data_IF_901961248341
#
_entry.id   IF_901961248341
#
_cell.length_a   1.000
_cell.length_b   1.000
_cell.length_c   1.000
_cell.angle_alpha   90.00
_cell.angle_beta   90.00
_cell.angle_gamma   90.00
#
_symmetry.space_group_name_H-M   'P 1'
#
loop_
_entity.id
_entity.type
_entity.pdbx_description
1 polymer ?
#
# COMPACT_ATOMS: atom_id res chain seq x y z
N UNK A 1 2.61 9.65 -16.34
CA UNK A 1 2.36 9.58 -14.88
C UNK A 1 2.37 11.77 -14.22
N UNK A 2 1.50 12.24 -13.76
CA UNK A 2 1.92 13.48 -13.09
C UNK A 2 2.92 13.57 -12.28
N UNK A 3 3.56 15.03 -12.04
CA UNK A 3 4.51 15.48 -11.00
C UNK A 3 3.26 15.62 -10.08
N UNK A 4 4.09 15.63 -8.50
CA UNK A 4 3.76 15.82 -7.44
C UNK A 4 5.19 16.40 -6.17
N UNK A 5 5.28 17.80 -6.38
CA UNK A 5 5.66 18.03 -6.04
C UNK A 5 6.34 17.68 -4.53
N UNK A 6 6.60 17.56 -3.32
CA UNK A 6 7.02 17.06 -1.95
C UNK A 6 6.39 15.56 -1.45
N UNK A 7 5.95 15.18 -2.70
CA UNK A 7 5.35 13.52 -2.38
C UNK A 7 6.31 12.59 -3.26
N UNK A 8 6.18 11.37 -1.85
CA UNK A 8 6.57 10.31 -1.90
C UNK A 8 5.88 9.63 -2.80
N UNK A 9 5.89 8.35 -3.47
CA UNK A 9 4.97 7.15 -4.02
C UNK A 9 5.43 5.81 -4.33
N UNK A 10 4.34 5.06 -4.03
CA UNK A 10 5.20 3.49 -4.25
C UNK A 10 3.95 3.09 -5.03
N UNK A 11 4.06 2.69 -6.29
CA UNK A 11 3.13 2.05 -7.16
C UNK A 11 3.42 0.13 -7.23
N UNK A 12 2.19 -0.32 -6.71
CA UNK A 12 2.05 -1.68 -7.08
C UNK A 12 1.32 -1.93 -8.23
N UNK A 13 2.05 -3.18 -8.99
CA UNK A 13 1.16 -3.46 -10.02
C UNK A 13 -0.31 -4.43 -9.38
N UNK A 14 -1.36 -4.13 -10.31
CA UNK A 14 -2.71 -5.27 -9.34
C UNK A 14 -2.79 -5.95 -10.48
N UNK A 15 -3.02 -5.54 -11.50
CA UNK A 15 -3.37 -6.60 -13.19
C UNK A 15 -2.92 -6.58 -13.90
N UNK A 16 -2.87 -7.39 -15.31
CA UNK A 16 -1.95 -6.78 -15.90
C UNK A 16 -0.82 -7.55 -16.46
N UNK A 17 0.03 -7.48 -17.60
CA UNK A 17 1.22 -8.51 -18.14
C UNK A 17 2.26 -7.56 -17.84
N UNK A 18 1.96 -6.53 -16.95
CA UNK A 18 3.61 -5.44 -16.48
C UNK A 18 3.33 -4.11 -17.04
N UNK A 19 3.92 -3.38 -16.52
CA UNK A 19 4.35 -1.94 -16.18
C UNK A 19 5.94 -1.63 -16.49
N UNK A 20 5.95 -0.82 -17.19
CA UNK A 20 7.59 -0.29 -17.53
C UNK A 20 7.45 1.14 -17.23
N UNK A 21 8.37 1.20 -16.29
CA UNK A 21 8.33 2.71 -15.62
C UNK A 21 9.25 3.54 -16.48
N UNK A 22 9.61 4.39 -17.40
CA UNK A 22 10.62 5.17 -17.65
C UNK A 22 11.07 6.37 -17.28
N UNK A 23 11.82 6.90 -16.43
CA UNK A 23 12.41 7.82 -15.78
C UNK A 23 13.08 9.11 -16.72
N UNK A 24 13.07 10.27 -16.89
CA UNK A 24 13.46 11.09 -17.73
C UNK A 24 15.29 11.23 -17.30
N UNK A 25 15.77 10.63 -15.97
CA UNK A 25 17.08 10.61 -15.90
C UNK A 25 17.50 9.34 -16.73
N UNK A 26 16.56 8.23 -17.10
CA UNK A 26 17.55 7.47 -17.70
C UNK A 26 17.16 6.18 -17.19
N UNK A 27 16.78 6.23 -15.61
CA UNK A 27 16.28 5.18 -15.06
C UNK A 27 15.10 4.08 -15.69
N UNK A 28 15.03 2.82 -15.50
CA UNK A 28 13.76 2.31 -16.05
C UNK A 28 13.58 0.90 -15.29
N UNK A 29 12.68 0.76 -14.47
CA UNK A 29 12.11 0.16 -13.48
C UNK A 29 10.55 -0.98 -14.43
N UNK A 30 10.96 -2.09 -14.19
CA UNK A 30 9.68 -2.94 -15.00
C UNK A 30 9.34 -3.59 -13.46
N UNK A 31 7.93 -3.86 -13.53
CA UNK A 31 6.93 -3.54 -12.69
C UNK A 31 6.43 -5.05 -13.21
N UNK A 32 6.31 -6.27 -12.77
CA UNK A 32 5.98 -7.18 -13.14
C UNK A 32 4.90 -8.25 -12.29
N UNK A 33 4.33 -9.14 -12.73
CA UNK A 33 3.51 -9.72 -12.32
C UNK A 33 3.74 -11.12 -11.18
N UNK A 34 3.22 -11.34 -9.76
CA UNK A 34 2.29 -10.28 -9.24
C UNK A 34 3.09 -9.54 -8.31
N UNK A 35 2.22 -8.31 -8.48
CA UNK A 35 2.39 -7.32 -7.54
C UNK A 35 3.62 -6.87 -7.38
N UNK A 36 4.54 -6.68 -8.29
CA UNK A 36 5.67 -6.06 -8.17
C UNK A 36 5.14 -4.46 -7.58
N UNK A 37 6.38 -4.03 -6.69
CA UNK A 37 5.96 -2.61 -6.55
C UNK A 37 7.32 -2.10 -6.48
N UNK A 38 7.45 -0.27 -6.54
CA UNK A 38 8.55 0.34 -6.38
C UNK A 38 7.92 1.79 -5.83
N UNK A 39 9.31 2.37 -4.79
CA UNK A 39 9.15 3.68 -4.90
C UNK A 39 9.75 4.92 -5.30
N UNK A 40 9.56 5.89 -5.14
CA UNK A 40 10.13 6.44 -6.17
C UNK A 40 9.28 8.46 -5.28
N UNK A 41 10.26 9.25 -5.82
CA UNK A 41 9.87 10.52 -5.55
C UNK A 41 8.79 11.52 -6.47
N UNK A 42 7.88 11.35 -6.39
CA UNK A 42 6.78 12.05 -6.83
C UNK A 42 7.26 13.51 -8.29
N UNK A 43 8.19 13.94 -7.20
CA UNK A 43 8.90 14.97 -7.82
C UNK A 43 9.86 14.79 -9.65
N UNK A 44 10.00 13.34 -9.61
CA UNK A 44 10.37 12.74 -10.72
C UNK A 44 9.67 12.62 -12.16
N UNK A 45 9.74 13.19 -13.21
CA UNK A 45 9.05 13.17 -14.61
C UNK A 45 9.67 11.53 -15.14
N UNK A 46 8.27 10.75 -15.30
CA UNK A 46 8.68 9.30 -15.81
C UNK A 46 7.56 9.24 -16.66
N UNK A 47 7.41 8.09 -17.89
CA UNK A 47 5.82 7.64 -18.32
C UNK A 47 6.52 6.28 -18.16
N UNK A 48 5.01 6.00 -18.06
CA UNK A 48 4.60 4.07 -17.64
C UNK A 48 4.07 3.48 -19.17
N UNK A 49 4.60 2.57 -19.62
CA UNK A 49 4.53 1.70 -20.63
C UNK A 49 3.88 0.06 -20.43
N UNK A 50 3.14 0.18 -20.22
CA UNK A 50 2.17 -1.01 -20.04
C UNK A 50 2.81 -2.24 -21.04
N UNK A 51 2.58 -3.31 -20.75
CA UNK A 51 2.71 -4.63 -21.65
C UNK A 51 1.56 -5.11 -21.47
N UNK A 52 0.94 -5.53 -22.99
CA UNK A 52 -0.59 -5.66 -22.83
C UNK A 52 -1.17 -4.32 -23.15
N UNK A 53 -2.39 -4.36 -23.37
CA UNK A 53 -3.64 -3.36 -23.07
C UNK A 53 -3.84 -2.44 -22.12
N UNK A 54 -4.14 -3.13 -20.90
CA UNK A 54 -4.82 -2.86 -20.22
C UNK A 54 -4.12 -3.11 -18.38
N UNK A 55 -3.21 -2.50 -18.24
CA UNK A 55 -3.03 -2.42 -16.18
C UNK A 55 -3.30 -1.89 -15.74
N UNK A 56 -3.76 -2.63 -14.38
CA UNK A 56 -4.32 -1.14 -13.04
C UNK A 56 -3.43 -1.72 -11.69
N UNK A 57 -2.94 -0.60 -11.33
CA UNK A 57 -1.66 -0.09 -10.47
C UNK A 57 -2.86 0.25 -8.68
N UNK A 58 -1.99 -0.16 -7.61
CA UNK A 58 -2.30 1.00 -6.57
C UNK A 58 -0.91 1.69 -6.18
N UNK A 59 -1.67 2.85 -6.15
CA UNK A 59 -1.09 4.04 -5.69
C UNK A 59 -1.23 5.12 -4.76
N UNK A 60 0.09 4.73 -3.83
CA UNK A 60 0.23 5.27 -2.32
C UNK A 60 1.22 6.58 -2.57
N UNK A 61 0.33 7.74 -2.07
CA UNK A 61 1.32 8.57 -2.31
C UNK A 61 0.85 9.54 -1.13
N UNK A 62 1.88 10.27 -0.34
CA UNK A 62 1.99 10.88 1.03
C UNK A 62 3.01 11.81 0.62
N UNK A 63 2.93 12.94 1.78
CA UNK A 63 3.77 14.53 1.99
C UNK A 63 4.97 13.98 2.47
N UNK A 64 5.96 13.68 2.10
CA UNK A 64 7.40 13.34 2.74
C UNK A 64 7.88 13.55 4.01
N UNK A 65 7.67 14.83 3.94
CA UNK A 65 7.93 15.70 5.55
C UNK A 65 6.93 15.92 6.33
N UNK A 66 5.42 15.37 5.87
CA UNK A 66 4.37 14.98 7.18
C UNK A 66 4.49 14.16 7.65
N UNK A 67 5.11 12.89 7.26
CA UNK A 67 4.58 11.10 7.08
C UNK A 67 5.98 10.23 6.78
N UNK A 68 5.88 9.63 7.90
CA UNK A 68 6.87 8.20 7.81
C UNK A 68 5.62 6.71 7.17
N UNK A 69 6.01 6.29 5.82
CA UNK A 69 5.34 5.22 5.22
C UNK A 69 6.17 4.10 5.21
N UNK A 70 5.80 3.26 5.90
CA UNK A 70 6.22 1.84 5.81
C UNK A 70 5.47 0.78 5.26
N UNK A 71 5.98 0.10 4.05
CA UNK A 71 4.69 -0.82 3.67
C UNK A 71 5.47 -2.09 3.64
N UNK A 72 4.48 -3.42 4.00
CA UNK A 72 4.11 -4.89 3.77
C UNK A 72 3.68 -5.78 2.69
N UNK A 73 3.98 -6.71 2.02
CA UNK A 73 3.14 -7.29 1.44
C UNK A 73 3.67 -8.85 1.77
N UNK A 74 2.28 -9.26 2.21
CA UNK A 74 2.23 -10.20 3.23
C UNK A 74 1.06 -11.29 2.69
N UNK A 75 0.93 -12.85 2.99
CA UNK A 75 0.44 -13.84 2.53
C UNK A 75 -0.73 -13.81 3.65
N UNK A 76 -2.22 -13.75 3.64
CA UNK A 76 -3.30 -14.09 4.58
C UNK A 76 -3.18 -15.89 4.78
N UNK A 77 -2.67 -16.22 5.31
CA UNK A 77 -3.14 -18.29 5.30
C UNK A 77 -3.65 -17.75 7.02
N UNK A 78 -4.89 -17.73 6.81
CA UNK A 78 -5.60 -18.26 8.15
C UNK A 78 -5.73 -16.99 9.04
N UNK A 79 -4.26 -16.44 10.13
CA UNK A 79 -4.60 -15.29 11.09
C UNK A 79 -3.43 -13.99 11.01
N UNK A 80 -3.80 -12.41 10.88
CA UNK A 80 -2.79 -11.97 10.81
C UNK A 80 -3.28 -11.11 11.52
N UNK A 81 -1.93 -10.35 12.65
CA UNK A 81 -2.46 -9.25 14.13
C UNK A 81 -1.98 -8.22 13.26
N UNK A 82 -2.05 -7.04 13.58
CA UNK A 82 -1.80 -5.71 12.88
C UNK A 82 -1.81 -5.19 14.87
N UNK A 83 -0.34 -4.86 14.84
CA UNK A 83 -0.63 -3.68 16.39
C UNK A 83 -0.66 -2.34 16.24
N UNK A 84 -1.17 -2.03 16.34
CA UNK A 84 -1.41 -0.60 16.91
C UNK A 84 -0.95 0.05 17.80
N UNK A 85 0.20 1.65 17.34
CA UNK A 85 0.61 2.18 18.67
C UNK A 85 -0.04 3.21 18.21
N UNK A 86 -0.39 4.05 19.56
CA UNK A 86 -1.39 5.28 19.32
C UNK A 86 -0.59 6.72 18.56
N UNK A 87 -1.43 7.05 17.99
CA UNK A 87 -1.00 8.01 16.42
C UNK A 87 -0.59 7.04 14.94
N UNK A 88 -0.54 5.92 15.04
CA UNK A 88 -0.71 5.25 14.07
C UNK A 88 -1.59 4.87 13.29
N UNK A 89 -1.84 5.05 11.68
CA UNK A 89 -2.86 4.81 11.22
C UNK A 89 -1.94 3.91 9.73
N UNK A 90 -2.96 2.37 9.64
CA UNK A 90 -2.34 1.52 9.56
C UNK A 90 -4.02 1.27 7.84
N UNK A 91 -2.82 1.19 7.09
CA UNK A 91 -3.55 1.03 5.86
C UNK A 91 -3.87 -0.78 5.15
N UNK A 92 -4.59 -1.87 5.34
CA UNK A 92 -4.76 -3.14 4.95
C UNK A 92 -5.80 -2.94 3.45
N UNK A 93 -4.88 -3.15 2.45
CA UNK A 93 -5.74 -3.62 0.82
C UNK A 93 -5.65 -4.96 0.91
N UNK A 94 -6.45 -5.49 0.53
CA UNK A 94 -6.53 -7.13 -0.11
C UNK A 94 -6.46 -6.75 -1.08
N UNK A 95 -5.35 -7.50 -1.79
CA UNK A 95 -4.77 -8.17 -3.12
C UNK A 95 -5.34 -9.03 -3.34
N UNK A 96 -6.03 -10.38 -2.73
CA UNK A 96 -6.63 -11.31 -3.19
C UNK A 96 -6.89 -11.71 -2.15
N UNK A 97 -7.93 -12.93 -2.58
CA UNK A 97 -8.44 -13.64 -1.71
C UNK A 97 -9.66 -13.12 -0.87
N UNK A 98 -10.26 -13.44 0.38
CA UNK A 98 -11.18 -12.87 1.29
C UNK A 98 -10.47 -12.51 2.79
N UNK A 99 -10.94 -11.70 3.62
CA UNK A 99 -10.95 -11.31 4.77
C UNK A 99 -11.62 -10.45 5.70
N UNK A 100 -11.45 -10.85 6.75
CA UNK A 100 -12.94 -10.46 8.25
C UNK A 100 -11.69 -10.24 8.93
N UNK A 101 -12.22 -8.66 9.41
CA UNK A 101 -11.55 -8.03 10.78
C UNK A 101 -12.46 -9.31 12.30
N UNK A 102 -11.46 -9.43 12.83
CA UNK A 102 -12.34 -10.48 14.39
C UNK A 102 -12.68 -9.61 14.83
N UNK A 103 -13.80 -9.32 14.32
CA UNK A 103 -14.83 -8.53 15.61
C UNK A 103 -16.47 -8.57 15.12
N UNK A 104 -17.47 -8.27 15.85
CA UNK A 104 -18.63 -8.66 15.76
C UNK A 104 -19.35 -7.74 14.84
N UNK A 105 -18.93 -6.77 14.47
CA UNK A 105 -20.26 -5.63 13.53
C UNK A 105 -19.04 -5.78 12.04
N UNK A 106 -17.82 -6.78 11.60
CA UNK A 106 -17.10 -6.57 11.10
C UNK A 106 -17.48 -6.67 9.49
N UNK A 107 -17.25 -6.03 8.24
CA UNK A 107 -17.38 -6.21 7.02
C UNK A 107 -16.46 -7.39 6.51
N UNK A 108 -17.30 -8.26 5.90
CA UNK A 108 -16.18 -9.27 5.09
C UNK A 108 -15.19 -8.21 3.81
N UNK A 109 -13.91 -8.40 3.56
CA UNK A 109 -13.39 -7.70 3.19
C UNK A 109 -13.05 -8.50 1.31
N UNK A 110 -13.14 -7.99 0.77
CA UNK A 110 -13.09 -8.69 -0.79
C UNK A 110 -12.00 -8.16 -1.64
N UNK A 111 -11.56 -8.90 -2.54
CA UNK A 111 -10.35 -8.42 -3.33
C UNK A 111 -10.26 -7.09 -3.53
N UNK A 112 -9.45 -6.01 -3.53
CA UNK A 112 -9.76 -4.84 -3.71
C UNK A 112 -10.12 -3.23 -2.95
N UNK A 113 -10.79 -4.18 -1.57
CA UNK A 113 -10.89 -3.56 -0.67
C UNK A 113 -9.94 -3.02 0.62
N UNK A 114 -10.24 -1.92 1.09
CA UNK A 114 -9.54 -1.40 2.07
C UNK A 114 -10.18 -0.75 3.15
N UNK A 115 -9.34 -0.86 4.75
CA UNK A 115 -9.81 -0.78 5.82
C UNK A 115 -8.53 0.10 6.30
N UNK A 116 -8.52 1.45 6.99
CA UNK A 116 -8.11 1.98 8.18
C UNK A 116 -8.09 1.76 9.53
N UNK A 117 -6.80 1.57 10.02
CA UNK A 117 -7.28 0.83 11.42
C UNK A 117 -6.73 1.50 12.38
N UNK A 118 -6.83 2.11 13.26
CA UNK A 118 -6.15 3.44 14.23
C UNK A 118 -6.37 2.94 15.62
N UNK A 119 -5.12 3.63 16.53
CA UNK A 119 -5.66 3.26 17.67
C UNK A 119 -5.67 4.16 18.75
N UNK A 120 -7.17 5.05 18.97
CA UNK A 120 -7.57 6.52 19.47
C UNK A 120 -7.19 6.11 21.37
N UNK A 121 -7.37 5.30 21.79
CA UNK A 121 -7.26 5.27 22.93
C UNK A 121 -5.48 4.58 23.67
N UNK A 122 -5.19 4.00 23.07
CA UNK A 122 -3.57 3.59 23.47
C UNK A 122 -3.54 2.27 22.52
N UNK A 123 -2.54 1.71 22.65
CA UNK A 123 -1.56 0.60 22.12
C UNK A 123 -3.38 -0.78 22.09
N UNK A 124 -3.26 -1.30 20.96
CA UNK A 124 -3.96 -2.21 20.71
C UNK A 124 -4.03 -2.92 19.07
N UNK A 125 -4.40 -4.04 18.87
CA UNK A 125 -4.11 -4.65 18.03
C UNK A 125 -5.75 -5.62 17.36
N UNK A 126 -5.61 -5.12 16.18
CA UNK A 126 -6.57 -5.79 15.28
C UNK A 126 -6.78 -6.84 14.81
N UNK A 127 -7.19 -7.44 14.68
CA UNK A 127 -6.98 -9.24 13.72
C UNK A 127 -7.61 -9.57 12.82
N UNK A 128 -7.12 -10.23 11.50
CA UNK A 128 -8.00 -10.23 10.32
C UNK A 128 -7.78 -11.66 10.27
N UNK A 129 -8.68 -12.73 10.16
CA UNK A 129 -9.15 -13.63 9.44
C UNK A 129 -8.76 -14.06 8.03
N UNK A 130 -8.67 -15.01 7.26
CA UNK A 130 -8.75 -15.26 5.61
C UNK A 130 -7.88 -15.86 5.05
N UNK A 131 -8.00 -15.74 3.99
CA UNK A 131 -7.02 -16.49 2.96
C UNK A 131 -6.71 -15.03 1.30
N UNK A 132 -5.19 -15.25 1.16
CA UNK A 132 -5.00 -14.46 0.44
C UNK A 132 -3.49 -13.98 0.04
N UNK A 133 -4.20 -12.52 0.02
CA UNK A 133 -2.72 -11.46 0.25
C UNK A 133 -2.95 -9.95 0.28
N UNK A 134 -2.13 -9.68 0.94
CA UNK A 134 -2.70 -7.86 2.02
C UNK A 134 -1.42 -6.92 1.61
N UNK A 135 -1.42 -6.13 1.26
CA UNK A 135 -0.45 -5.08 0.93
C UNK A 135 -1.12 -4.18 2.45
N UNK A 136 0.04 -4.02 3.67
CA UNK A 136 -0.42 -3.55 5.16
C UNK A 136 0.68 -2.23 4.83
N UNK A 137 0.26 -1.07 4.66
CA UNK A 137 1.00 0.29 5.03
C UNK A 137 0.53 1.19 6.51
N UNK A 138 1.82 1.10 6.82
CA UNK A 138 1.91 2.01 8.26
C UNK A 138 2.16 3.44 8.26
N UNK A 139 1.76 4.12 8.03
CA UNK A 139 1.20 5.56 8.58
C UNK A 139 1.85 6.48 9.85
N UNK A 140 2.83 7.07 9.99
CA UNK A 140 3.55 8.14 11.36
C UNK A 140 3.76 9.43 11.02
N UNK A 141 3.35 9.91 11.88
CA UNK A 141 3.70 11.48 12.05
C UNK A 141 5.23 11.24 12.09
N UNK A 142 5.79 12.18 10.86
CA UNK A 142 7.21 12.30 10.99
C UNK A 142 8.26 13.78 12.06
N UNK A 143 6.58 14.31 12.44
CA UNK A 143 7.00 15.55 13.61
C UNK A 143 8.03 14.79 15.00
N UNK A 144 9.10 14.66 15.01
CA UNK A 144 9.96 14.50 16.09
C UNK A 144 8.92 15.35 17.23
N UNK A 145 8.27 14.78 18.50
CA UNK A 145 8.17 15.43 19.48
C UNK A 145 8.91 15.75 20.13
N UNK A 146 9.16 17.10 20.35
CA UNK A 146 10.57 17.94 21.33
C UNK A 146 10.21 17.63 22.63
#
# INVERSE_FOLDING_TARGET
FSRFAGVERELMLLTGDGLTLHFEDGQVCDLRPPHARVRFSGDRVLQGAPAGQVVSVLNLMWRRDDVVVSTWHRPLVGTVAVFLDPGDCWLVYLLAGQARLARTDARPLDQGDAVLLRAPHGRCHQVLDGGGELLLARVRSSATSD
#
